data_IF_610645915987
#
_entry.id   IF_610645915987
#
_cell.length_a   1.000
_cell.length_b   1.000
_cell.length_c   1.000
_cell.angle_alpha   90.00
_cell.angle_beta   90.00
_cell.angle_gamma   90.00
#
_symmetry.space_group_name_H-M   'P 1'
#
loop_
_entity.id
_entity.type
_entity.pdbx_description
1 polymer ?
#
# COMPACT_ATOMS: atom_id res chain seq x y z
N UNK A 1 -8.45 -17.67 18.12
CA UNK A 1 -8.38 -18.92 17.02
C UNK A 1 -8.01 -20.43 18.57
N UNK A 2 -8.70 -21.64 17.79
CA UNK A 2 -8.33 -22.81 18.66
C UNK A 2 -6.96 -23.45 18.40
N UNK A 3 -6.69 -24.20 19.45
CA UNK A 3 -5.55 -25.32 19.26
C UNK A 3 -6.45 -26.80 18.95
N UNK A 4 -6.21 -26.93 17.71
CA UNK A 4 -7.16 -28.44 17.62
C UNK A 4 -5.89 -29.46 17.54
N UNK A 5 -6.21 -30.62 18.09
CA UNK A 5 -5.39 -31.74 18.49
C UNK A 5 -5.83 -32.90 17.93
N UNK A 6 -5.28 -33.46 16.64
CA UNK A 6 -6.14 -34.74 16.23
C UNK A 6 -4.87 -35.76 16.84
N UNK A 7 -5.54 -36.68 17.00
CA UNK A 7 -4.60 -37.87 17.14
C UNK A 7 -4.80 -39.14 15.85
N UNK A 8 -3.72 -39.76 15.87
CA UNK A 8 -3.91 -40.80 15.09
C UNK A 8 -3.30 -42.10 15.91
N UNK A 9 -2.99 -43.09 15.49
CA UNK A 9 -2.31 -44.75 15.73
C UNK A 9 -1.27 -44.44 15.95
N UNK A 10 -0.24 -43.43 15.31
CA UNK A 10 0.84 -43.15 14.93
C UNK A 10 1.39 -41.66 15.25
N UNK A 11 0.45 -40.58 15.74
CA UNK A 11 0.90 -39.33 15.38
C UNK A 11 -0.17 -38.38 15.73
N UNK A 12 0.47 -37.34 16.36
CA UNK A 12 -0.56 -36.56 17.25
C UNK A 12 -0.39 -35.43 16.48
N UNK A 13 -1.00 -34.62 15.64
CA UNK A 13 -0.72 -33.15 14.84
C UNK A 13 -1.62 -32.12 15.37
N UNK A 14 -0.99 -30.74 15.56
CA UNK A 14 -1.29 -29.81 15.70
C UNK A 14 -1.95 -28.60 14.87
N UNK A 15 -2.99 -28.75 15.19
CA UNK A 15 -3.88 -27.12 14.14
C UNK A 15 -3.97 -26.04 14.91
N UNK A 16 -3.62 -24.89 14.32
CA UNK A 16 -4.65 -23.34 14.33
C UNK A 16 -5.92 -23.90 13.71
N UNK A 17 -7.03 -23.39 14.46
CA UNK A 17 -8.08 -23.87 13.83
C UNK A 17 -9.36 -22.39 14.13
N UNK A 18 -9.94 -21.93 13.34
CA UNK A 18 -10.60 -20.80 13.27
C UNK A 18 -12.10 -21.08 13.38
N UNK A 19 -12.93 -20.77 14.20
CA UNK A 19 -14.16 -20.85 14.00
C UNK A 19 -15.14 -19.53 13.73
N UNK A 20 -16.03 -19.71 12.83
CA UNK A 20 -17.18 -18.62 11.94
C UNK A 20 -17.83 -19.53 11.94
N UNK A 21 -18.98 -18.46 11.79
CA UNK A 21 -20.52 -19.22 11.50
C UNK A 21 -21.10 -19.26 10.13
N UNK A 22 -21.45 -20.49 9.56
CA UNK A 22 -21.92 -20.22 8.24
C UNK A 22 -22.82 -19.35 7.97
N UNK A 23 -23.44 -18.69 6.99
CA UNK A 23 -24.51 -18.43 6.41
C UNK A 23 -26.23 -19.33 6.72
N UNK A 24 -25.50 -20.37 7.16
CA UNK A 24 -26.63 -21.05 7.65
C UNK A 24 -26.79 -20.81 9.10
N UNK A 25 -26.07 -19.94 9.65
CA UNK A 25 -26.27 -19.86 11.36
C UNK A 25 -25.34 -20.99 12.09
N UNK A 26 -24.61 -22.17 11.22
CA UNK A 26 -24.18 -23.29 12.12
C UNK A 26 -22.64 -22.89 12.03
N UNK A 27 -22.18 -22.88 13.49
CA UNK A 27 -20.65 -22.86 13.99
C UNK A 27 -19.87 -23.79 13.27
N UNK A 28 -18.89 -23.57 12.21
CA UNK A 28 -18.08 -24.40 11.33
C UNK A 28 -16.36 -24.00 12.10
N UNK A 29 -15.89 -25.10 12.09
CA UNK A 29 -13.95 -24.52 12.39
C UNK A 29 -12.81 -24.81 10.62
N UNK A 30 -12.40 -23.69 10.31
CA UNK A 30 -11.66 -23.80 8.91
C UNK A 30 -10.45 -24.14 9.95
N UNK A 31 -9.42 -24.81 9.50
CA UNK A 31 -8.05 -25.04 9.76
C UNK A 31 -7.45 -23.72 8.89
N UNK A 32 -6.47 -22.79 9.94
CA UNK A 32 -5.62 -21.71 9.50
C UNK A 32 -4.15 -22.28 9.11
N UNK A 33 -4.04 -22.99 10.03
CA UNK A 33 -2.54 -23.09 9.92
C UNK A 33 -2.14 -24.73 10.72
N UNK A 34 -1.63 -25.48 9.87
CA UNK A 34 -0.64 -26.67 10.46
C UNK A 34 0.14 -26.47 11.37
N UNK A 35 0.28 -26.88 12.83
CA UNK A 35 1.40 -26.39 13.21
C UNK A 35 3.13 -27.16 13.52
N UNK A 36 2.21 -28.63 13.09
CA UNK A 36 3.15 -29.44 13.08
C UNK A 36 3.02 -31.05 13.60
N UNK A 37 3.53 -32.28 13.87
CA UNK A 37 3.49 -33.29 14.60
C UNK A 37 4.23 -33.23 15.89
N UNK A 38 3.83 -33.67 16.85
CA UNK A 38 4.23 -33.46 18.22
C UNK A 38 5.97 -33.99 18.52
N UNK A 39 6.01 -35.18 17.55
CA UNK A 39 7.52 -35.82 17.05
C UNK A 39 8.58 -34.86 17.07
N UNK A 40 7.85 -34.03 15.68
CA UNK A 40 9.22 -33.32 14.75
C UNK A 40 8.79 -32.11 15.75
N UNK A 41 7.64 -31.66 16.94
CA UNK A 41 8.34 -30.19 17.80
C UNK A 41 9.14 -30.65 18.75
N UNK A 42 8.81 -31.87 19.76
CA UNK A 42 9.84 -32.14 20.42
C UNK A 42 11.53 -32.47 20.00
N UNK A 43 11.78 -33.15 18.68
CA UNK A 43 13.17 -32.76 17.90
C UNK A 43 13.79 -30.83 17.76
N UNK A 44 12.85 -30.10 17.37
CA UNK A 44 12.85 -28.89 17.31
C UNK A 44 12.91 -27.76 18.20
N UNK A 45 12.29 -27.90 19.75
CA UNK A 45 12.35 -27.62 20.83
C UNK A 45 13.27 -28.25 21.93
N UNK A 46 14.00 -27.33 22.64
CA UNK A 46 15.21 -28.40 22.98
C UNK A 46 14.46 -28.03 24.21
N UNK A 47 13.75 -29.16 25.19
CA UNK A 47 13.18 -29.76 26.41
C UNK A 47 11.85 -28.74 26.46
N UNK A 48 11.48 -28.05 25.54
CA UNK A 48 10.13 -27.14 25.70
C UNK A 48 8.60 -28.88 25.71
N UNK A 49 7.87 -28.21 26.18
CA UNK A 49 6.49 -28.91 25.66
C UNK A 49 5.75 -28.44 24.62
N UNK A 50 5.68 -29.30 23.57
CA UNK A 50 5.32 -28.85 21.94
C UNK A 50 3.99 -28.54 22.49
N UNK A 51 3.28 -28.60 23.15
CA UNK A 51 1.30 -27.98 23.10
C UNK A 51 1.28 -27.17 24.00
N UNK A 52 1.96 -26.27 24.78
CA UNK A 52 2.36 -25.20 25.28
C UNK A 52 2.99 -24.07 24.20
N UNK A 53 4.35 -24.66 23.30
CA UNK A 53 4.57 -23.94 22.25
C UNK A 53 3.60 -23.35 21.21
N UNK A 54 2.64 -24.86 20.92
CA UNK A 54 1.34 -24.36 20.31
C UNK A 54 0.74 -23.17 20.72
N UNK A 55 0.02 -23.70 22.40
CA UNK A 55 -0.42 -22.57 22.23
C UNK A 55 -0.36 -21.18 22.45
N UNK A 56 0.79 -20.84 22.92
CA UNK A 56 1.64 -19.48 22.77
C UNK A 56 1.99 -19.19 21.14
N UNK A 57 1.98 -19.96 19.97
CA UNK A 57 1.71 -19.31 18.39
C UNK A 57 0.55 -19.34 18.21
N UNK A 58 -0.91 -20.04 19.01
CA UNK A 58 -2.11 -19.59 18.92
C UNK A 58 -2.45 -18.37 19.35
N UNK A 59 -1.93 -18.07 20.42
CA UNK A 59 -2.47 -17.00 21.37
C UNK A 59 -1.67 -15.70 20.36
N UNK A 60 -1.01 -15.99 20.11
CA UNK A 60 0.15 -14.63 19.34
C UNK A 60 -0.70 -14.12 18.33
N UNK A 61 -1.25 -15.27 16.82
CA UNK A 61 -2.42 -15.76 16.01
C UNK A 61 -3.55 -14.49 16.52
N UNK A 62 -3.90 -15.23 17.36
CA UNK A 62 -5.11 -14.52 18.01
C UNK A 62 -5.26 -12.84 18.36
N UNK A 63 -3.89 -13.15 18.96
CA UNK A 63 -3.95 -11.07 19.36
C UNK A 63 -3.67 -10.38 17.95
N UNK A 64 -2.95 -10.95 16.96
CA UNK A 64 -2.77 -10.06 15.75
C UNK A 64 -4.37 -10.14 15.28
N UNK A 65 -5.11 -10.71 15.30
CA UNK A 65 -6.33 -11.03 14.63
C UNK A 65 -7.37 -10.07 15.05
N UNK A 66 -7.17 -9.60 16.47
CA UNK A 66 -8.15 -8.89 17.62
C UNK A 66 -6.90 -7.16 17.36
N UNK A 67 -5.58 -6.81 16.93
CA UNK A 67 -5.51 -5.74 16.66
C UNK A 67 -5.91 -5.65 15.52
N UNK A 68 -6.10 -6.74 14.02
CA UNK A 68 -6.60 -6.19 12.89
C UNK A 68 -7.78 -5.87 12.88
N UNK A 69 -8.95 -6.53 13.71
CA UNK A 69 -10.43 -6.23 14.08
C UNK A 69 -10.59 -5.16 15.21
N UNK A 70 -9.69 -4.16 15.45
CA UNK A 70 -10.17 -3.25 16.33
C UNK A 70 -11.59 -2.37 16.01
N UNK A 71 -12.42 -2.18 16.76
CA UNK A 71 -13.61 -1.61 16.17
C UNK A 71 -13.19 -0.28 16.38
N UNK A 72 -13.67 0.62 15.75
CA UNK A 72 -13.25 2.22 15.55
C UNK A 72 -14.92 2.63 15.70
N UNK A 73 -15.09 3.02 16.92
CA UNK A 73 -16.10 3.69 17.37
C UNK A 73 -15.91 5.80 17.35
N UNK A 74 -16.97 6.11 16.76
CA UNK A 74 -16.51 7.36 16.19
C UNK A 74 -17.80 8.33 16.93
N UNK A 75 -18.08 9.04 17.92
CA UNK A 75 -18.87 9.75 18.42
C UNK A 75 -19.16 11.33 18.23
N UNK A 76 -19.68 10.94 17.43
CA UNK A 76 -20.89 11.92 16.46
C UNK A 76 -21.76 12.93 17.29
N UNK A 77 -21.48 14.38 17.41
CA UNK A 77 -22.52 14.96 18.48
C UNK A 77 -23.87 15.34 17.11
N UNK A 78 -24.93 15.58 17.11
CA UNK A 78 -25.70 15.59 16.09
C UNK A 78 -26.17 17.51 15.96
N UNK A 79 -25.69 17.86 17.28
CA UNK A 79 -25.94 19.80 18.04
C UNK A 79 -24.73 20.18 17.35
N UNK A 80 -23.47 19.59 17.18
CA UNK A 80 -22.11 20.66 16.47
C UNK A 80 -22.48 20.69 15.08
N UNK A 81 -22.44 22.58 15.01
CA UNK A 81 -22.54 22.96 13.63
C UNK A 81 -21.10 22.71 13.01
N UNK A 82 -21.49 22.19 11.57
CA UNK A 82 -19.63 22.29 10.70
C UNK A 82 -20.05 23.49 10.40
N UNK A 83 -18.50 24.40 10.29
CA UNK A 83 -18.38 25.79 10.31
C UNK A 83 -18.36 25.36 8.42
N UNK A 84 -18.97 26.69 7.89
CA UNK A 84 -18.93 27.18 6.65
C UNK A 84 -18.02 27.30 5.61
N UNK A 85 -17.62 26.19 4.76
CA UNK A 85 -16.97 26.23 4.06
C UNK A 85 -15.45 25.24 4.68
N UNK A 86 -15.59 24.15 6.08
CA UNK A 86 -14.60 23.88 6.17
C UNK A 86 -14.80 21.89 5.55
N UNK A 87 -14.03 21.76 4.75
CA UNK A 87 -14.10 20.54 4.42
C UNK A 87 -13.69 18.91 5.45
N UNK A 88 -14.16 18.31 5.72
CA UNK A 88 -14.05 17.22 6.56
C UNK A 88 -14.26 15.60 6.02
N UNK A 89 -14.12 15.72 4.39
CA UNK A 89 -14.29 14.38 3.58
C UNK A 89 -13.52 14.67 2.73
N UNK A 90 -11.92 14.04 2.56
CA UNK A 90 -11.29 13.73 1.75
C UNK A 90 -10.71 12.15 1.07
N UNK A 91 -10.80 12.03 -0.17
CA UNK A 91 -10.07 11.29 -0.89
C UNK A 91 -9.27 10.32 -0.11
N UNK A 92 -9.54 9.34 0.39
CA UNK A 92 -8.06 8.20 0.63
C UNK A 92 -7.56 7.06 -0.16
N UNK A 93 -8.25 7.23 -1.74
CA UNK A 93 -7.92 6.21 -2.09
C UNK A 93 -6.30 6.24 -3.32
N UNK A 94 -5.74 7.56 -3.12
CA UNK A 94 -4.30 7.11 -3.16
C UNK A 94 -3.53 6.83 -2.48
N UNK A 95 -4.06 6.57 -1.08
CA UNK A 95 -2.92 5.66 0.08
C UNK A 95 -2.37 4.86 -0.40
N UNK A 96 -3.28 3.82 -1.21
CA UNK A 96 -3.39 2.84 -1.52
C UNK A 96 -1.81 2.61 -3.17
N UNK A 97 -1.79 3.69 -3.48
CA UNK A 97 -1.23 3.97 -4.86
C UNK A 97 0.36 4.43 -4.36
N UNK A 98 -0.04 5.27 -3.33
CA UNK A 98 1.17 5.78 -2.39
C UNK A 98 2.36 4.67 -2.34
N UNK A 99 1.80 3.39 -1.16
CA UNK A 99 2.32 2.38 -0.85
C UNK A 99 3.16 2.04 -2.09
N UNK A 100 2.77 1.47 -3.23
CA UNK A 100 3.01 1.16 -4.65
C UNK A 100 4.07 1.71 -5.25
N UNK A 101 3.64 3.65 -5.07
CA UNK A 101 4.68 4.38 -5.49
C UNK A 101 6.07 4.29 -4.50
N UNK A 102 6.51 4.10 -3.32
CA UNK A 102 7.27 3.96 -2.68
C UNK A 102 8.03 2.25 -2.35
N UNK A 103 7.23 1.58 -2.55
CA UNK A 103 7.53 0.19 -2.97
C UNK A 103 8.38 0.09 -4.48
N UNK A 104 8.04 0.87 -4.98
CA UNK A 104 8.48 0.95 -6.58
C UNK A 104 10.07 1.46 -6.58
N UNK A 105 10.19 2.29 -5.47
CA UNK A 105 11.86 2.97 -4.95
C UNK A 105 11.65 4.29 -5.96
N UNK A 106 10.49 5.07 -6.38
CA UNK A 106 10.31 6.21 -7.62
C UNK A 106 10.70 7.02 -6.77
N UNK A 107 10.50 7.56 -5.23
CA UNK A 107 11.25 8.68 -4.68
C UNK A 107 12.78 8.89 -4.54
N UNK A 108 13.58 7.40 -4.25
CA UNK A 108 14.68 6.98 -4.42
C UNK A 108 15.55 7.68 -5.77
N UNK A 109 14.44 7.57 -6.85
CA UNK A 109 15.07 7.81 -8.34
C UNK A 109 14.32 9.20 -8.47
N UNK A 110 13.81 10.06 -7.85
CA UNK A 110 13.84 11.38 -7.70
C UNK A 110 14.75 12.37 -6.99
N UNK A 111 15.16 11.69 -5.78
CA UNK A 111 16.39 12.20 -5.03
C UNK A 111 17.40 12.25 -5.98
N UNK A 112 17.76 10.94 -6.77
CA UNK A 112 18.94 10.72 -7.12
C UNK A 112 18.62 11.92 -8.59
N UNK A 113 17.95 12.18 -9.28
CA UNK A 113 17.51 13.20 -10.42
C UNK A 113 17.91 14.45 -9.85
N UNK A 114 17.20 14.84 -8.37
CA UNK A 114 17.32 15.97 -7.55
C UNK A 114 18.64 16.82 -7.70
N UNK A 115 19.83 15.82 -7.06
CA UNK A 115 21.08 15.84 -6.75
C UNK A 115 22.14 16.17 -7.86
N UNK A 116 21.71 15.63 -8.93
CA UNK A 116 22.06 15.35 -10.12
C UNK A 116 21.75 16.75 -10.59
N UNK A 117 20.83 17.41 -10.65
CA UNK A 117 20.27 19.01 -10.73
C UNK A 117 20.11 19.81 -9.98
N UNK A 118 21.46 20.35 -9.60
CA UNK A 118 21.29 21.06 -7.97
C UNK A 118 20.40 22.51 -8.23
N UNK A 119 20.05 22.77 -9.70
CA UNK A 119 19.12 24.35 -9.68
C UNK A 119 17.92 24.06 -9.44
N UNK A 120 17.40 22.78 -8.96
CA UNK A 120 15.72 22.24 -8.92
C UNK A 120 15.07 22.92 -7.45
N UNK A 121 14.73 23.94 -8.03
CA UNK A 121 14.09 24.78 -6.93
C UNK A 121 12.68 24.33 -6.62
N UNK A 122 11.93 22.81 -6.72
CA UNK A 122 11.29 22.52 -6.01
C UNK A 122 10.96 20.97 -6.06
N UNK A 123 10.19 20.01 -5.03
CA UNK A 123 10.22 19.06 -5.05
C UNK A 123 9.92 18.17 -5.85
N UNK A 124 10.71 17.88 -6.35
CA UNK A 124 10.33 16.73 -7.62
C UNK A 124 9.45 15.02 -7.46
N UNK A 125 9.49 14.56 -6.40
CA UNK A 125 8.85 13.79 -5.09
C UNK A 125 7.37 13.85 -5.41
N UNK A 126 7.43 14.91 -4.77
CA UNK A 126 5.82 15.50 -4.56
C UNK A 126 5.27 16.04 -5.91
N UNK A 127 5.52 16.51 -6.79
CA UNK A 127 5.06 16.87 -7.83
C UNK A 127 4.53 15.51 -8.76
N UNK A 128 5.62 14.59 -8.76
CA UNK A 128 5.68 13.37 -9.68
C UNK A 128 4.78 12.65 -9.13
N UNK A 129 4.18 12.18 -7.26
CA UNK A 129 3.59 11.66 -6.87
C UNK A 129 2.51 11.90 -7.07
N UNK A 130 1.70 13.13 -7.01
CA UNK A 130 0.88 14.02 -6.90
C UNK A 130 -0.15 13.85 -8.26
N UNK A 131 1.31 13.89 -9.58
CA UNK A 131 0.68 13.49 -10.94
C UNK A 131 0.28 12.04 -10.92
N UNK A 132 0.73 11.40 -10.63
CA UNK A 132 0.89 9.33 -10.51
C UNK A 132 -0.55 9.40 -10.60
N UNK A 133 -0.50 9.85 -8.88
CA UNK A 133 -1.97 9.63 -8.01
C UNK A 133 -3.34 10.28 -8.77
N UNK A 134 -3.31 11.73 -9.09
CA UNK A 134 -4.39 12.26 -10.00
C UNK A 134 -4.72 11.55 -11.34
N UNK A 135 -3.67 11.05 -11.71
CA UNK A 135 -3.64 10.57 -13.26
C UNK A 135 -4.34 9.42 -13.31
N UNK A 136 -4.43 8.67 -12.07
CA UNK A 136 -5.17 6.74 -12.21
C UNK A 136 -6.41 7.22 -11.42
N UNK A 137 -6.35 7.86 -10.40
CA UNK A 137 -8.24 8.09 -9.85
C UNK A 137 -9.06 9.25 -10.29
N UNK A 138 -8.16 10.67 -11.19
CA UNK A 138 -9.23 11.32 -11.89
C UNK A 138 -8.22 11.77 -13.79
N UNK A 139 -8.23 10.69 -14.25
CA UNK A 139 -7.44 10.95 -15.87
C UNK A 139 -7.89 12.26 -15.99
N UNK A 140 -7.00 12.98 -16.30
CA UNK A 140 -6.75 14.64 -16.95
C UNK A 140 -5.87 15.47 -16.67
N UNK A 141 -5.84 16.69 -17.19
CA UNK A 141 -4.76 17.59 -17.99
C UNK A 141 -4.13 17.51 -16.60
N UNK A 142 -2.34 17.75 -16.63
CA UNK A 142 -1.78 18.14 -15.63
C UNK A 142 -2.59 19.40 -14.95
N UNK A 143 -3.25 20.07 -15.28
CA UNK A 143 -3.82 21.54 -14.39
C UNK A 143 -5.11 21.29 -13.47
N UNK A 144 -5.81 20.27 -14.13
CA UNK A 144 -6.69 19.57 -13.71
C UNK A 144 -6.25 18.58 -12.07
N UNK A 145 -5.19 18.05 -12.37
CA UNK A 145 -4.74 17.26 -11.26
C UNK A 145 -4.32 18.07 -10.21
N UNK A 146 -3.94 19.26 -10.40
CA UNK A 146 -3.57 20.05 -8.85
C UNK A 146 -4.77 20.49 -8.15
N UNK A 147 -6.31 20.90 -8.80
CA UNK A 147 -7.20 20.85 -8.45
C UNK A 147 -7.79 19.80 -7.91
N UNK A 148 -7.37 18.64 -8.44
CA UNK A 148 -8.20 17.37 -7.41
C UNK A 148 -7.17 16.55 -6.38
N UNK A 149 -5.96 16.93 -6.98
CA UNK A 149 -4.98 16.89 -5.62
C UNK A 149 -5.05 17.24 -4.25
N UNK A 150 -5.92 18.40 -4.68
CA UNK A 150 -6.94 19.14 -3.06
C UNK A 150 -7.66 18.21 -2.74
N UNK A 151 -8.12 17.18 -3.19
CA UNK A 151 -9.40 16.40 -2.21
C UNK A 151 -9.17 15.29 -1.99
N UNK A 152 -7.32 14.98 -2.01
CA UNK A 152 -6.82 14.65 -0.96
C UNK A 152 -6.30 14.73 0.75
N UNK A 153 -6.29 13.59 1.41
CA UNK A 153 -6.20 14.33 2.61
C UNK A 153 -4.26 14.97 2.83
N UNK A 154 -3.25 14.44 1.71
CA UNK A 154 -2.24 15.14 1.96
C UNK A 154 -2.37 16.09 1.21
N UNK A 155 -2.16 17.14 0.89
CA UNK A 155 -2.50 18.16 0.14
C UNK A 155 -1.25 18.80 -0.67
N UNK A 156 -1.08 19.01 -1.62
CA UNK A 156 0.19 19.25 -2.13
C UNK A 156 0.65 21.14 -1.65
N UNK A 157 2.14 21.06 -1.50
CA UNK A 157 2.22 22.52 -1.45
C UNK A 157 2.56 22.86 -2.93
N UNK A 158 2.32 22.39 -3.89
CA UNK A 158 3.31 22.98 -4.87
C UNK A 158 2.44 23.96 -5.60
N UNK A 159 3.22 24.96 -5.80
CA UNK A 159 2.75 26.39 -6.59
C UNK A 159 2.84 26.29 -7.81
N UNK A 160 1.77 26.53 -8.78
CA UNK A 160 1.54 26.37 -10.26
C UNK A 160 2.73 26.12 -11.35
N UNK A 161 3.57 27.33 -10.93
CA UNK A 161 4.79 27.63 -11.79
C UNK A 161 5.67 26.30 -12.03
N UNK A 162 5.93 25.79 -10.84
CA UNK A 162 6.68 24.37 -10.97
C UNK A 162 6.09 23.12 -10.91
N UNK A 163 4.90 22.97 -11.94
CA UNK A 163 4.65 22.21 -12.94
C UNK A 163 4.86 22.05 -14.26
N UNK A 164 5.14 23.23 -14.87
CA UNK A 164 5.85 23.79 -16.45
C UNK A 164 7.01 23.33 -16.09
N UNK A 165 7.93 23.31 -15.36
CA UNK A 165 9.34 23.38 -14.72
C UNK A 165 9.83 21.73 -15.23
N UNK A 166 8.96 20.99 -14.63
CA UNK A 166 9.34 19.61 -14.79
C UNK A 166 9.18 18.92 -15.71
N UNK A 167 7.63 18.95 -16.42
CA UNK A 167 7.50 19.01 -17.73
C UNK A 167 8.33 19.34 -19.16
N UNK A 168 8.94 20.50 -19.01
CA UNK A 168 10.35 21.07 -19.65
C UNK A 168 11.43 20.47 -19.54
N UNK A 169 11.94 19.88 -18.02
CA UNK A 169 13.06 19.44 -18.09
C UNK A 169 13.15 18.15 -18.52
N UNK A 170 11.67 17.07 -18.63
CA UNK A 170 11.88 15.88 -18.87
C UNK A 170 11.79 15.77 -20.68
N UNK A 171 10.91 16.95 -20.87
CA UNK A 171 11.07 16.95 -22.24
C UNK A 171 12.62 17.22 -22.62
N UNK A 172 13.36 18.09 -22.20
CA UNK A 172 14.39 18.31 -22.26
C UNK A 172 15.70 17.33 -22.28
N UNK A 173 15.70 16.36 -21.35
CA UNK A 173 16.15 15.63 -20.88
C UNK A 173 15.93 14.48 -22.30
N UNK A 174 14.24 14.10 -22.51
CA UNK A 174 13.74 13.27 -24.22
C UNK A 174 15.17 13.48 -25.18
N UNK A 175 14.71 15.11 -25.29
CA UNK A 175 15.24 15.42 -26.55
C UNK A 175 16.90 15.50 -26.86
N UNK A 176 17.80 15.91 -25.53
CA UNK A 176 19.36 15.10 -25.71
C UNK A 176 19.23 14.00 -26.19
N UNK A 177 18.55 12.73 -25.61
CA UNK A 177 18.85 11.56 -25.45
C UNK A 177 18.61 11.07 -27.20
N UNK A 178 17.75 11.55 -27.95
CA UNK A 178 17.04 11.36 -29.30
C UNK A 178 18.29 11.92 -29.92
N UNK A 179 19.36 13.40 -29.60
CA UNK A 179 19.92 13.70 -30.49
C UNK A 179 21.08 13.15 -30.16
N UNK A 180 21.53 12.61 -29.14
CA UNK A 180 22.85 11.93 -28.80
C UNK A 180 22.70 10.46 -29.38
N UNK A 181 21.79 10.04 -30.02
CA UNK A 181 21.68 8.24 -30.68
C UNK A 181 22.13 7.19 -29.78
N UNK A 182 21.47 6.84 -28.62
CA UNK A 182 21.92 6.29 -27.55
C UNK A 182 20.13 5.26 -28.06
N UNK A 183 20.02 4.29 -28.96
CA UNK A 183 18.89 3.60 -29.26
C UNK A 183 18.84 2.72 -28.20
N UNK A 184 18.24 2.85 -26.62
CA UNK A 184 17.42 1.39 -25.87
C UNK A 184 16.67 0.71 -26.95
N UNK A 185 16.83 -0.21 -26.58
CA UNK A 185 16.08 -1.31 -27.35
C UNK A 185 14.96 -1.56 -26.66
N UNK A 186 13.78 -1.39 -27.55
CA UNK A 186 12.27 -2.23 -27.40
C UNK A 186 12.07 -3.22 -26.29
N UNK A 187 12.22 -2.88 -25.06
CA UNK A 187 11.72 -4.05 -24.16
C UNK A 187 10.36 -3.22 -23.35
N UNK A 188 9.19 -3.51 -23.93
CA UNK A 188 7.74 -3.28 -23.81
C UNK A 188 7.42 -2.45 -22.60
N UNK A 189 7.96 -1.44 -22.75
CA UNK A 189 7.24 -0.34 -21.27
C UNK A 189 5.39 0.35 -22.08
N UNK A 190 4.93 -0.57 -22.33
CA UNK A 190 3.58 -0.42 -22.36
C UNK A 190 2.63 0.66 -21.43
N UNK A 191 3.47 1.14 -20.26
CA UNK A 191 2.74 2.08 -18.96
C UNK A 191 3.76 3.95 -19.69
N UNK A 192 4.65 3.30 -20.32
CA UNK A 192 4.96 4.96 -20.97
C UNK A 192 4.45 5.64 -21.99
N UNK A 193 3.99 4.47 -22.84
CA UNK A 193 3.05 5.04 -24.22
C UNK A 193 1.42 5.11 -23.48
N UNK A 194 1.13 5.18 -22.09
CA UNK A 194 -0.39 5.07 -21.98
C UNK A 194 -0.21 6.84 -21.45
N UNK A 195 0.59 7.18 -21.39
CA UNK A 195 0.76 8.79 -20.07
C UNK A 195 0.97 9.78 -21.86
N UNK A 196 1.70 9.35 -22.73
CA UNK A 196 1.46 10.29 -23.60
C UNK A 196 0.41 9.94 -25.18
N UNK A 197 -0.27 9.11 -24.82
CA UNK A 197 -1.98 8.83 -25.71
C UNK A 197 -2.97 9.80 -25.15
N UNK A 198 -2.98 10.07 -23.82
CA UNK A 198 -4.28 10.52 -23.49
C UNK A 198 -3.18 12.43 -23.41
N UNK A 199 -2.58 12.65 -23.93
CA UNK A 199 -1.95 14.53 -24.06
C UNK A 199 -2.61 15.01 -25.72
N UNK A 200 -3.41 14.12 -26.05
CA UNK A 200 -4.52 15.01 -27.46
C UNK A 200 -5.54 15.30 -27.19
#
# INVERSE_FOLDING_TARGET
MKLNIVKSKNCTILYAARSYKSESGKSTSKVVKRLGTVEELRGKLNGEDPIEWAKTQVAGMTALEKEGNKHVIIDCNPMALISKGERRSYNGGYLFLQKIYYELGLDHICKKIAKKHKLLKYDLNGILSMLVYTRILYPGSKRSSLEDARKFLEQPECALEQRVIVTFSFKYQENQSVKHGIIYPQKNNRIIKIIYQSAI
#
